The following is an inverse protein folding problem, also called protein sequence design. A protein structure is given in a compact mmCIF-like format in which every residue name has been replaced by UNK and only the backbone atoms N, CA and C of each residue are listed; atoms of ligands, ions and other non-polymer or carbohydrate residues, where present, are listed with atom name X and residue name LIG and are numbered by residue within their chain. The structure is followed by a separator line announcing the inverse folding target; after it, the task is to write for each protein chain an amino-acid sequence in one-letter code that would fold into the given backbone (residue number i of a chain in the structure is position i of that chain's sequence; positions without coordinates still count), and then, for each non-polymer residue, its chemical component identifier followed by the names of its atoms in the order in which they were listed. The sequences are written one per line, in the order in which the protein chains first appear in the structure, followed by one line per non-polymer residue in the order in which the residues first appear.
data_IF_991842966271
#
_entry.id   IF_991842966271
#
_cell.length_a   1.000
_cell.length_b   1.000
_cell.length_c   1.000
_cell.angle_alpha   90.00
_cell.angle_beta   90.00
_cell.angle_gamma   90.00
#
_symmetry.space_group_name_H-M   'P 1'
#
loop_
_entity.id
_entity.type
_entity.pdbx_description
1 polymer ?
#
# COMPACT_ATOMS: atom_id res chain seq x y z
N UNK A 1 -10.56 -10.33 -5.28
CA UNK A 1 -9.23 -10.11 -5.37
C UNK A 1 -8.82 -8.70 -4.35
N UNK A 2 -8.78 -7.75 -5.33
CA UNK A 2 -8.70 -6.56 -4.50
C UNK A 2 -9.27 -6.21 -3.39
N UNK A 3 -10.86 -6.31 -2.90
CA UNK A 3 -11.72 -6.42 -1.70
C UNK A 3 -11.02 -7.08 -0.58
N UNK A 4 -10.65 -8.47 -0.92
CA UNK A 4 -9.70 -9.48 -0.07
C UNK A 4 -8.90 -9.13 0.38
N UNK A 5 -7.60 -8.54 -0.50
CA UNK A 5 -6.52 -7.74 -0.33
C UNK A 5 -6.47 -6.63 0.59
N UNK A 6 -7.67 -6.05 0.45
CA UNK A 6 -8.16 -4.43 1.15
C UNK A 6 -7.96 -5.01 2.69
N UNK A 7 -8.52 -6.16 2.95
CA UNK A 7 -9.14 -6.70 4.50
C UNK A 7 -8.21 -7.46 4.74
N UNK A 8 -6.84 -8.18 4.41
CA UNK A 8 -5.90 -8.91 4.66
C UNK A 8 -5.07 -7.14 5.02
N UNK A 9 -4.55 -6.02 4.40
CA UNK A 9 -4.19 -4.86 4.61
C UNK A 9 -4.22 -4.19 5.99
N UNK A 10 -6.10 -4.29 5.86
CA UNK A 10 -6.10 -3.18 7.14
C UNK A 10 -6.13 -4.21 8.50
N UNK A 11 -6.54 -5.68 8.20
CA UNK A 11 -6.02 -6.30 9.64
C UNK A 11 -4.10 -6.50 10.01
N UNK A 12 -3.74 -6.29 8.64
CA UNK A 12 -2.04 -6.45 9.58
C UNK A 12 -1.03 -5.34 9.15
N UNK A 13 -1.81 -4.72 8.12
CA UNK A 13 -1.14 -3.07 8.80
C UNK A 13 -1.55 -2.28 9.39
N UNK A 14 -2.10 -2.95 10.27
CA UNK A 14 -2.98 -2.28 11.37
C UNK A 14 -3.98 -0.88 11.26
N UNK A 15 -4.42 -1.09 9.75
CA UNK A 15 -4.87 0.48 8.92
C UNK A 15 -6.69 0.46 10.08
N UNK A 16 -7.28 1.47 10.61
CA UNK A 16 -8.22 1.59 11.24
C UNK A 16 -9.43 1.90 9.99
N UNK A 17 -10.62 1.20 10.74
CA UNK A 17 -11.79 0.80 9.59
C UNK A 17 -12.16 2.51 8.97
N UNK A 18 -12.53 3.18 9.54
CA UNK A 18 -12.21 4.95 8.76
C UNK A 18 -11.23 4.84 7.51
N UNK A 19 -10.46 4.02 7.51
CA UNK A 19 -9.16 4.11 6.36
C UNK A 19 -9.30 3.41 5.83
N UNK A 20 -10.72 2.60 5.62
CA UNK A 20 -10.49 1.74 4.16
C UNK A 20 -10.03 2.03 2.86
N UNK A 21 -10.51 3.31 2.56
CA UNK A 21 -10.30 3.69 1.16
C UNK A 21 -8.72 3.64 0.95
N UNK A 22 -8.03 3.59 1.97
CA UNK A 22 -6.52 3.93 1.92
C UNK A 22 -5.98 2.52 1.48
N UNK A 23 -6.85 1.33 2.98
CA UNK A 23 -6.22 -0.07 2.09
C UNK A 23 -6.52 -0.50 0.95
N UNK A 24 -7.79 0.19 0.31
CA UNK A 24 -8.44 -0.38 -0.86
C UNK A 24 -7.38 0.30 -2.31
N UNK A 25 -6.70 1.41 -2.06
CA UNK A 25 -5.85 2.17 -2.79
C UNK A 25 -4.96 1.20 -3.26
N UNK A 26 -4.10 0.78 -1.79
CA UNK A 26 -3.06 -0.38 -1.94
C UNK A 26 -3.29 -1.51 -2.82
N UNK A 27 -4.47 -1.79 -2.55
CA UNK A 27 -5.26 -3.43 -3.07
C UNK A 27 -5.19 -3.31 -4.32
N UNK A 28 -5.75 -2.08 -5.19
CA UNK A 28 -5.75 -1.91 -6.19
C UNK A 28 -4.15 -1.77 -6.93
N UNK A 29 -3.12 -1.18 -6.47
CA UNK A 29 -1.85 -1.14 -7.16
C UNK A 29 -0.99 -2.18 -6.72
N UNK A 30 -1.27 -3.29 -6.03
CA UNK A 30 -0.68 -4.07 -5.32
C UNK A 30 -1.33 -5.14 -6.79
N UNK A 31 -2.32 -6.03 -6.78
CA UNK A 31 -3.40 -6.74 -7.51
C UNK A 31 -3.02 -6.25 -8.70
N UNK A 32 -3.07 -4.87 -9.26
CA UNK A 32 -2.92 -4.74 -10.84
C UNK A 32 -1.59 -4.81 -11.14
N UNK A 33 -0.88 -4.65 -10.36
CA UNK A 33 1.10 -4.32 -11.22
C UNK A 33 1.33 -2.83 -11.22
N UNK A 34 0.70 -2.14 -10.32
CA UNK A 34 1.03 -0.93 -10.83
C UNK A 34 2.44 -0.52 -9.89
N UNK A 35 3.24 0.18 -10.78
CA UNK A 35 4.35 0.49 -10.79
C UNK A 35 4.83 1.19 -9.34
N UNK A 36 3.87 2.60 -9.29
CA UNK A 36 4.01 3.41 -8.45
C UNK A 36 2.19 4.53 -7.89
N UNK A 37 2.53 3.99 -6.20
CA UNK A 37 1.40 4.97 -5.65
C UNK A 37 1.73 5.91 -5.18
N UNK A 38 1.42 6.99 -5.63
CA UNK A 38 1.65 8.41 -5.02
C UNK A 38 0.97 8.77 -4.28
N UNK A 39 1.02 9.50 -3.12
CA UNK A 39 0.77 9.89 -1.99
C UNK A 39 0.96 10.58 -1.16
N UNK A 40 0.31 11.50 -0.13
CA UNK A 40 0.78 12.49 0.88
C UNK A 40 0.18 12.03 2.01
N UNK A 41 -0.44 10.78 1.94
CA UNK A 41 -0.32 10.10 3.59
C UNK A 41 0.91 9.95 3.95
N UNK A 42 1.52 10.41 4.48
CA UNK A 42 3.03 9.32 5.18
C UNK A 42 2.89 9.09 6.63
N UNK A 43 1.75 9.28 7.01
CA UNK A 43 1.03 9.21 8.52
C UNK A 43 0.98 7.44 8.18
N UNK A 44 -0.12 6.85 6.95
CA UNK A 44 -0.67 5.37 6.68
C UNK A 44 -0.04 4.52 5.89
N UNK A 45 0.25 5.66 4.81
CA UNK A 45 1.05 4.98 2.91
C UNK A 45 2.22 5.07 2.74
N UNK A 46 2.82 5.92 3.07
CA UNK A 46 4.23 6.76 2.67
C UNK A 46 4.97 6.53 4.15
N UNK A 47 4.45 5.98 4.82
CA UNK A 47 5.67 5.43 6.03
C UNK A 47 6.71 4.18 5.67
N UNK A 48 7.96 4.44 5.89
CA UNK A 48 9.07 3.22 5.49
C UNK A 48 8.58 1.90 6.59
N UNK A 49 7.84 2.51 7.98
CA UNK A 49 7.13 1.10 8.93
C UNK A 49 6.08 0.32 7.51
N UNK A 50 5.35 1.04 7.63
CA UNK A 50 3.89 0.42 7.08
C UNK A 50 4.29 -0.26 5.32
N UNK A 51 5.26 0.81 4.50
CA UNK A 51 5.88 -0.08 3.42
C UNK A 51 6.62 -1.59 3.72
N UNK A 52 7.88 -1.71 4.71
CA UNK A 52 8.12 -2.71 5.21
C UNK A 52 7.52 -4.07 5.69
N UNK A 53 6.36 -3.67 6.20
CA UNK A 53 5.17 -4.76 6.59
C UNK A 53 4.43 -5.57 5.47
N UNK A 54 4.04 -4.10 4.55
CA UNK A 54 3.65 -3.88 3.04
C UNK A 54 4.23 -4.94 2.32
N UNK A 55 5.74 -5.33 1.59
CA UNK A 55 6.49 -5.92 0.99
C UNK A 55 6.36 -7.27 1.33
N UNK A 56 6.46 -7.79 2.99
CA UNK A 56 6.27 -8.65 3.78
C UNK A 56 4.91 -9.73 3.45
N UNK A 57 3.91 -8.95 3.24
CA UNK A 57 2.33 -9.47 3.64
C UNK A 57 2.46 -9.95 2.04
N UNK A 58 2.74 -9.07 1.29
CA UNK A 58 3.22 -9.18 -0.55
C UNK A 58 3.91 -10.43 -0.95
N UNK A 59 5.11 -10.26 -0.45
CA UNK A 59 6.34 -11.44 -0.79
C UNK A 59 5.42 -12.71 -0.16
N UNK A 60 5.10 -13.05 0.76
CA UNK A 60 4.28 -14.05 0.94
C UNK A 60 3.49 -14.50 0.66
N UNK A 61 2.54 -13.62 -0.45
CA UNK A 61 1.64 -14.06 -1.26
C UNK A 61 1.67 -14.10 -2.74
N UNK A 62 3.13 -13.98 -3.10
CA UNK A 62 3.77 -13.64 -4.45
C UNK A 62 3.14 -12.22 -5.06
N UNK A 63 2.45 -11.50 -4.57
CA UNK A 63 1.62 -10.51 -4.89
C UNK A 63 2.62 -8.93 -5.10
N UNK A 64 2.72 -8.35 -6.47
CA UNK A 64 3.28 -6.68 -6.50
C UNK A 64 3.49 -6.19 -5.76
N UNK A 65 4.17 -5.79 -5.10
CA UNK A 65 4.09 -4.41 -4.28
C UNK A 65 4.58 -3.28 -5.18
N UNK A 66 4.09 -1.93 -5.26
CA UNK A 66 3.93 -0.57 -5.65
C UNK A 66 5.27 -0.05 -5.15
N UNK A 67 6.02 0.95 -5.65
CA UNK A 67 6.41 2.17 -5.26
C UNK A 67 6.15 2.67 -4.08
N UNK A 68 6.09 2.98 -3.36
CA UNK A 68 5.01 4.01 -2.70
C UNK A 68 5.75 5.57 -2.17
N UNK A 69 5.71 6.24 -2.78
CA UNK A 69 6.36 7.46 -2.80
C UNK A 69 5.29 9.04 -2.73
N UNK A 70 5.80 10.24 -2.11
CA UNK A 70 5.33 11.61 -2.07
C UNK A 70 5.64 11.71 -3.23
N UNK A 71 4.80 12.62 -4.10
CA UNK A 71 4.78 13.46 -5.45
C UNK A 71 6.39 14.35 -5.46
N UNK A 72 6.74 14.76 -4.50
CA UNK A 72 8.00 15.73 -4.26
C UNK A 72 8.71 14.17 -4.50
N UNK A 73 9.03 13.41 -3.81
CA UNK A 73 10.14 11.94 -4.16
C UNK A 73 9.86 11.66 -5.76
N UNK A 74 8.94 11.19 -6.15
CA UNK A 74 8.66 11.12 -7.27
C UNK A 74 9.21 12.09 -8.53
N UNK A 75 9.10 13.56 -8.42
CA UNK A 75 9.52 14.52 -9.51
C UNK A 75 11.29 14.76 -9.09
N UNK A 76 11.68 14.31 -8.16
CA UNK A 76 13.31 14.08 -8.11
C UNK A 76 14.19 12.71 -8.99
N UNK A 77 13.25 11.92 -8.79
CA UNK A 77 13.67 10.96 -10.14
C UNK A 77 14.03 11.03 -11.55
#
# INVERSE_FOLDING_TARGET
MVEEMAKIYMERLDIPEKSFRDAAHLAVASVHGIDYLVTWNCAHLANGKVIKKLVKINESSGIHTPIICTPEELMVV
#
